data_IF_999841274416
#
_entry.id   IF_999841274416
#
_cell.length_a   1.000
_cell.length_b   1.000
_cell.length_c   1.000
_cell.angle_alpha   90.00
_cell.angle_beta   90.00
_cell.angle_gamma   90.00
#
_symmetry.space_group_name_H-M   'P 1'
#
loop_
_entity.id
_entity.type
_entity.pdbx_description
1 polymer ?
#
# COMPACT_ATOMS: atom_id res chain seq x y z
N UNK A 1 8.18 15.20 -10.22
CA UNK A 1 8.20 14.77 -8.47
C UNK A 1 8.05 13.37 -8.12
N UNK A 2 6.81 12.56 -8.56
CA UNK A 2 6.84 10.80 -8.34
C UNK A 2 7.87 10.57 -7.99
N UNK A 3 8.96 10.14 -9.19
CA UNK A 3 10.00 9.66 -8.91
C UNK A 3 11.15 9.87 -8.00
N UNK A 4 11.17 11.43 -7.87
CA UNK A 4 12.35 11.76 -6.47
C UNK A 4 11.58 11.35 -5.06
N UNK A 5 10.25 11.34 -4.99
CA UNK A 5 9.02 11.21 -4.00
C UNK A 5 9.41 9.89 -3.56
N UNK A 6 9.15 9.24 -4.61
CA UNK A 6 9.88 7.21 -4.14
C UNK A 6 10.66 7.06 -3.83
N UNK A 7 12.02 7.85 -4.37
CA UNK A 7 13.08 7.79 -3.50
C UNK A 7 13.71 7.74 -2.53
N UNK A 8 13.18 9.04 -1.88
CA UNK A 8 13.33 9.88 -0.66
C UNK A 8 12.36 8.59 0.24
N UNK A 9 11.14 8.49 0.14
CA UNK A 9 10.75 7.24 0.63
C UNK A 9 11.40 5.82 1.03
N UNK A 10 11.95 5.23 -0.02
CA UNK A 10 13.19 4.02 -0.41
C UNK A 10 14.17 4.49 1.11
N UNK A 11 14.49 6.21 0.66
CA UNK A 11 15.95 6.38 1.93
C UNK A 11 15.74 6.58 3.42
N UNK A 12 14.33 6.88 3.47
CA UNK A 12 13.74 7.00 4.56
C UNK A 12 13.61 5.86 5.15
N UNK A 13 12.66 4.85 4.86
CA UNK A 13 12.47 2.91 4.99
C UNK A 13 14.04 2.31 5.20
N UNK A 14 15.40 2.51 4.27
CA UNK A 14 16.27 1.73 4.29
C UNK A 14 16.59 2.50 5.50
N UNK A 15 16.96 3.63 6.10
CA UNK A 15 17.02 4.21 7.48
C UNK A 15 17.26 3.36 8.53
N UNK A 16 15.53 3.17 8.00
CA UNK A 16 14.90 2.86 9.40
C UNK A 16 14.77 0.85 8.96
N UNK A 17 15.58 0.47 8.67
CA UNK A 17 15.25 -1.17 8.58
C UNK A 17 13.74 -1.43 8.18
N UNK A 18 13.08 -0.83 7.91
CA UNK A 18 11.86 -1.12 7.28
C UNK A 18 11.52 -1.56 5.65
N UNK A 19 10.44 -2.62 5.32
CA UNK A 19 10.46 -2.95 4.28
C UNK A 19 9.12 -2.47 3.65
N UNK A 20 9.24 -1.61 2.45
CA UNK A 20 7.66 -1.46 1.92
C UNK A 20 7.73 -1.71 0.19
N UNK A 21 6.83 -2.55 -0.02
CA UNK A 21 6.59 -3.69 -1.11
C UNK A 21 5.80 -2.53 -2.68
N UNK A 22 6.06 -2.67 -3.78
CA UNK A 22 5.61 -2.15 -5.19
C UNK A 22 4.53 -2.95 -5.45
N UNK A 23 3.37 -2.03 -5.25
CA UNK A 23 2.33 -3.02 -5.57
C UNK A 23 0.91 -2.13 -6.68
N UNK A 24 -0.07 -2.88 -7.22
CA UNK A 24 -0.77 -2.19 -8.15
C UNK A 24 -0.23 -1.30 -9.65
N UNK A 25 -0.55 -0.01 -9.70
CA UNK A 25 -0.03 0.17 -11.10
C UNK A 25 1.94 0.55 -10.75
N UNK A 26 2.22 0.73 -9.80
CA UNK A 26 3.51 0.98 -9.46
C UNK A 26 4.49 -0.34 -9.86
N UNK A 27 3.52 -1.09 -9.61
CA UNK A 27 4.68 -2.72 -9.95
C UNK A 27 4.37 -2.79 -11.26
N UNK A 28 3.04 -2.48 -11.92
CA UNK A 28 2.86 -2.50 -13.58
C UNK A 28 4.18 -1.59 -13.88
N UNK A 29 3.94 -0.79 -13.72
CA UNK A 29 5.03 0.45 -14.17
C UNK A 29 6.37 -0.39 -14.58
N UNK A 30 6.68 -0.98 -12.98
CA UNK A 30 8.23 -1.44 -13.07
C UNK A 30 8.53 -2.39 -13.68
N UNK A 31 7.44 -3.71 -13.91
CA UNK A 31 7.45 -4.74 -14.73
C UNK A 31 7.69 -4.37 -16.18
N UNK A 32 6.51 -3.57 -16.39
CA UNK A 32 6.99 -2.86 -18.38
C UNK A 32 7.50 -2.11 -18.39
N UNK A 33 8.27 -1.43 -17.37
CA UNK A 33 9.86 -0.59 -17.72
C UNK A 33 9.39 0.55 -18.20
N UNK A 34 8.07 1.54 -18.28
CA UNK A 34 7.43 2.53 -18.76
C UNK A 34 7.58 3.49 -17.85
N UNK A 35 7.99 4.51 -18.20
CA UNK A 35 7.98 5.77 -17.10
C UNK A 35 6.56 5.77 -16.43
N UNK A 36 6.37 6.70 -15.35
CA UNK A 36 5.16 6.95 -14.70
C UNK A 36 4.27 7.42 -15.89
N UNK A 37 3.31 6.79 -16.23
CA UNK A 37 2.10 7.33 -17.52
C UNK A 37 1.56 8.47 -16.63
N UNK A 38 1.60 9.59 -16.73
CA UNK A 38 1.02 11.08 -16.52
C UNK A 38 -0.07 11.33 -16.07
N UNK A 39 -0.71 10.07 -14.74
CA UNK A 39 -2.11 10.05 -14.22
C UNK A 39 -1.90 10.67 -12.61
N UNK A 40 -3.01 11.40 -12.30
CA UNK A 40 -3.21 11.68 -11.04
C UNK A 40 -3.59 10.72 -10.21
N UNK A 41 -3.01 9.70 -10.12
CA UNK A 41 -3.74 8.65 -8.84
C UNK A 41 -2.21 8.48 -7.93
N UNK A 42 -2.98 8.03 -6.76
CA UNK A 42 -2.39 7.74 -5.62
C UNK A 42 -0.94 6.14 -5.74
N UNK A 43 -0.44 6.21 -5.48
CA UNK A 43 0.87 5.69 -5.30
C UNK A 43 1.04 4.30 -4.04
N UNK A 44 0.36 3.68 -4.18
CA UNK A 44 0.06 2.15 -3.30
C UNK A 44 1.43 1.70 -3.44
N UNK A 45 1.87 1.89 -2.05
CA UNK A 45 3.04 0.74 -1.32
C UNK A 45 2.09 -0.35 -0.10
N UNK A 46 3.03 -1.32 -0.52
CA UNK A 46 2.46 -2.24 0.43
C UNK A 46 3.69 -2.57 1.82
N UNK A 47 3.00 -2.78 2.83
CA UNK A 47 4.12 -2.78 4.63
C UNK A 47 3.53 -3.50 4.89
N UNK A 48 4.02 -4.65 5.95
CA UNK A 48 3.62 -5.47 7.01
C UNK A 48 3.31 -4.80 8.08
N UNK A 49 1.87 -5.10 8.51
CA UNK A 49 1.72 -4.13 10.02
C UNK A 49 2.28 -4.86 11.35
N UNK A 50 2.90 -5.78 10.94
CA UNK A 50 3.70 -6.01 12.27
C UNK A 50 5.18 -5.34 12.65
N UNK A 51 5.48 -5.13 10.91
CA UNK A 51 7.22 -3.68 11.18
C UNK A 51 6.95 -2.91 11.47
N UNK A 52 5.19 -2.15 10.72
CA UNK A 52 5.47 -0.94 10.76
C UNK A 52 4.54 -0.53 12.39
N UNK A 53 3.87 -0.90 12.81
CA UNK A 53 3.23 -0.60 13.97
C UNK A 53 4.13 -0.25 15.29
N UNK A 54 5.24 -0.24 15.65
CA UNK A 54 6.12 -0.44 16.59
C UNK A 54 6.42 0.96 16.37
N UNK A 55 6.98 0.62 15.01
CA UNK A 55 7.72 2.17 14.21
C UNK A 55 7.23 3.27 13.67
N UNK A 56 5.76 3.12 13.82
CA UNK A 56 4.84 4.02 13.25
C UNK A 56 5.27 5.61 13.59
N UNK A 57 5.79 6.06 14.91
CA UNK A 57 5.87 7.23 15.27
C UNK A 57 7.25 7.69 14.80
N UNK A 58 8.23 6.88 14.95
CA UNK A 58 9.48 7.25 14.34
C UNK A 58 9.40 7.33 12.46
N UNK A 59 8.96 6.68 11.89
CA UNK A 59 8.20 6.61 10.47
C UNK A 59 7.89 8.28 9.97
N UNK A 60 6.36 8.46 11.17
CA UNK A 60 5.84 9.41 10.76
C UNK A 60 6.90 10.76 10.66
N UNK A 61 7.51 10.75 11.56
CA UNK A 61 8.42 12.02 12.00
C UNK A 61 9.45 12.10 10.59
N UNK A 62 10.21 10.76 10.63
CA UNK A 62 10.93 11.29 9.36
C UNK A 62 10.80 11.62 8.27
N UNK A 63 9.34 10.97 7.77
CA UNK A 63 8.57 11.97 6.55
C UNK A 63 8.30 12.67 6.73
N UNK A 64 7.72 13.92 8.24
CA UNK A 64 7.26 15.04 8.21
C UNK A 64 9.25 15.49 7.81
N UNK A 65 10.15 15.37 8.77
CA UNK A 65 11.56 15.75 8.41
C UNK A 65 11.40 15.86 7.14
N UNK A 66 11.35 14.73 6.28
CA UNK A 66 11.64 14.60 4.74
C UNK A 66 10.66 15.38 3.87
N UNK A 67 9.42 16.44 4.10
CA UNK A 67 9.01 17.38 3.52
C UNK A 67 7.52 17.26 3.20
N UNK A 68 6.92 15.41 4.08
CA UNK A 68 5.72 15.17 3.33
C UNK A 68 4.88 15.15 4.29
N UNK A 69 3.72 15.69 4.09
CA UNK A 69 2.38 16.05 4.72
C UNK A 69 1.76 14.92 4.52
N UNK A 70 1.43 14.42 6.31
CA UNK A 70 0.52 13.66 6.29
C UNK A 70 -1.05 13.62 6.12
N UNK A 71 -1.31 13.48 4.88
CA UNK A 71 -3.11 13.78 4.26
C UNK A 71 -3.61 12.55 5.43
N UNK A 72 -3.67 11.30 5.29
CA UNK A 72 -4.53 10.93 6.13
C UNK A 72 -3.83 9.77 7.30
N UNK A 73 -3.55 9.45 8.20
CA UNK A 73 -3.14 8.23 8.79
C UNK A 73 -4.87 7.40 9.72
N UNK A 74 -4.59 6.25 9.43
CA UNK A 74 -5.43 5.01 9.98
C UNK A 74 -4.39 4.20 10.67
N UNK A 75 -4.13 4.09 12.03
CA UNK A 75 -3.95 3.38 13.11
C UNK A 75 -4.63 1.98 12.76
N UNK A 76 -5.89 1.58 12.70
CA UNK A 76 -6.28 0.51 12.80
C UNK A 76 -6.14 -0.77 12.28
N UNK A 77 -5.99 -1.86 12.49
CA UNK A 77 -5.03 -3.06 11.61
C UNK A 77 -5.54 -3.59 10.78
N UNK A 78 -7.07 -3.73 10.75
CA UNK A 78 -8.08 -4.35 9.42
C UNK A 78 -7.71 -3.02 8.54
N UNK A 79 -7.41 -2.22 8.92
CA UNK A 79 -7.24 -0.65 7.78
C UNK A 79 -5.90 0.02 7.56
N UNK A 80 -4.87 -0.43 8.52
CA UNK A 80 -3.74 0.48 8.70
C UNK A 80 -3.49 0.72 7.02
N UNK A 81 -3.22 2.21 7.20
CA UNK A 81 -2.89 3.22 6.43
C UNK A 81 -2.45 4.22 6.91
N UNK A 82 -1.29 5.02 5.55
CA UNK A 82 -0.76 6.09 5.84
C UNK A 82 -0.49 6.96 4.83
N UNK A 83 -0.85 8.17 4.54
CA UNK A 83 -1.28 8.42 2.67
C UNK A 83 0.00 9.82 3.18
N UNK A 84 0.19 9.95 2.55
CA UNK A 84 1.21 11.25 2.48
C UNK A 84 1.36 11.62 1.00
N UNK A 85 1.33 13.45 1.15
CA UNK A 85 1.98 14.00 -0.17
C UNK A 85 3.13 14.82 -0.01
N UNK A 86 3.50 14.91 -1.20
CA UNK A 86 4.77 15.35 -1.60
C UNK A 86 4.97 16.19 -2.88
N UNK A 87 4.81 17.92 -2.65
CA UNK A 87 5.00 18.45 -4.42
C UNK A 87 3.60 17.68 -5.60
N UNK A 88 2.36 17.59 -4.81
CA UNK A 88 1.09 16.93 -5.56
C UNK A 88 1.56 15.69 -5.75
N UNK A 89 2.24 15.11 -5.66
CA UNK A 89 2.51 13.85 -5.42
C UNK A 89 1.92 13.13 -4.79
N UNK A 90 1.36 11.83 -4.60
CA UNK A 90 0.28 10.98 -3.27
C UNK A 90 0.97 9.72 -3.22
N UNK A 91 0.76 9.45 -1.90
CA UNK A 91 1.69 7.93 -1.84
C UNK A 91 0.80 7.17 -0.75
N UNK A 92 0.15 5.96 -0.64
CA UNK A 92 -0.29 5.45 0.28
C UNK A 92 0.30 4.12 1.04
N UNK A 93 1.02 4.24 1.79
CA UNK A 93 1.20 2.74 2.85
C UNK A 93 0.01 1.90 3.28
N UNK A 94 -0.39 1.06 2.48
CA UNK A 94 -1.28 0.21 2.69
C UNK A 94 -0.70 -1.07 3.68
N UNK A 95 -1.29 -1.25 4.88
CA UNK A 95 -1.04 -2.70 6.07
C UNK A 95 -1.20 -3.67 5.11
N UNK A 96 -0.64 -4.75 5.35
CA UNK A 96 -0.58 -6.22 5.49
C UNK A 96 -0.63 -6.87 6.60
N UNK A 97 -1.75 -7.62 6.52
CA UNK A 97 -1.88 -8.45 7.94
C UNK A 97 -1.67 -9.77 7.48
N UNK A 98 -0.60 -10.93 8.09
CA UNK A 98 -0.59 -11.98 7.66
C UNK A 98 -2.06 -13.14 8.18
N UNK A 99 -2.79 -13.67 7.61
CA UNK A 99 -3.53 -14.59 7.88
C UNK A 99 -3.45 -16.08 8.49
N UNK A 100 -3.70 -16.96 9.37
CA UNK A 100 -3.59 -18.05 9.42
C UNK A 100 -3.34 -18.85 7.96
N UNK A 101 -3.93 -18.45 7.16
CA UNK A 101 -4.48 -19.76 6.10
C UNK A 101 -3.75 -18.86 4.99
N UNK A 102 -2.23 -19.27 4.71
CA UNK A 102 -1.06 -18.07 3.91
C UNK A 102 -1.83 -17.31 2.68
N UNK A 103 -2.76 -16.14 3.38
CA UNK A 103 -3.04 -14.77 2.93
C UNK A 103 -2.69 -13.99 3.61
N UNK A 104 -2.22 -12.74 2.71
CA UNK A 104 -2.24 -11.24 3.34
C UNK A 104 -3.57 -10.62 3.22
N UNK A 105 -3.89 -9.83 3.86
CA UNK A 105 -4.68 -8.95 3.62
C UNK A 105 -4.71 -7.66 4.08
N UNK A 106 -5.45 -6.83 3.60
CA UNK A 106 -5.62 -5.23 3.83
C UNK A 106 -7.39 -5.20 3.94
N UNK A 107 -8.21 -3.82 3.88
CA UNK A 107 -8.81 -3.69 4.43
C UNK A 107 -9.80 -3.88 2.85
N UNK A 108 -9.54 -4.47 1.65
CA UNK A 108 -10.09 -4.69 0.59
C UNK A 108 -9.86 -5.69 0.05
N UNK A 109 -8.77 -6.41 0.31
CA UNK A 109 -7.97 -7.37 -0.49
C UNK A 109 -7.48 -8.11 -0.04
N UNK A 110 -7.17 -9.33 -0.85
CA UNK A 110 -6.52 -10.76 -0.21
C UNK A 110 -5.61 -11.00 -1.33
N UNK A 111 -3.99 -11.44 -0.84
CA UNK A 111 -3.36 -11.46 -1.63
C UNK A 111 -2.35 -12.75 -1.21
N UNK A 112 -2.06 -13.82 -1.78
CA UNK A 112 -1.55 -15.55 -1.74
C UNK A 112 0.08 -15.03 -1.21
N UNK A 113 0.64 -15.34 0.06
CA UNK A 113 1.45 -14.76 0.84
C UNK A 113 2.58 -15.20 0.25
N UNK A 114 2.67 -16.70 -0.33
CA UNK A 114 3.61 -17.23 -1.43
C UNK A 114 4.52 -16.06 -1.92
N UNK A 115 4.09 -15.06 -2.49
CA UNK A 115 3.81 -13.63 -3.31
C UNK A 115 4.77 -12.68 -2.83
N UNK A 116 4.23 -12.41 -1.68
CA UNK A 116 5.17 -11.43 -0.15
C UNK A 116 6.50 -12.24 0.23
N UNK A 117 6.17 -13.40 1.00
CA UNK A 117 7.22 -14.29 1.61
C UNK A 117 8.50 -14.82 0.56
N UNK A 118 8.03 -14.39 -1.27
CA UNK A 118 8.98 -14.91 -1.58
C UNK A 118 9.55 -13.66 -2.20
N UNK A 119 9.29 -12.55 -1.75
CA UNK A 119 9.30 -11.11 -2.24
C UNK A 119 11.06 -11.04 -3.25
N UNK A 120 11.04 -9.73 -3.87
CA UNK A 120 12.59 -10.23 -4.60
C UNK A 120 12.56 -8.70 -4.66
N UNK A 121 13.92 -8.21 -5.21
CA UNK A 121 14.58 -6.99 -5.49
C UNK A 121 14.22 -6.83 -7.37
N UNK A 122 13.64 -5.96 -7.42
CA UNK A 122 13.04 -5.40 -8.84
C UNK A 122 14.00 -3.96 -9.06
N UNK A 123 14.65 -3.83 -10.35
CA UNK A 123 15.20 -2.46 -10.72
C UNK A 123 13.85 -1.79 -11.32
N UNK A 124 13.59 -0.26 -10.84
CA UNK A 124 13.00 0.69 -11.55
C UNK A 124 13.74 2.05 -10.80
N UNK A 125 13.47 3.18 -11.98
CA UNK A 125 14.58 4.10 -11.98
C UNK A 125 16.17 4.15 -10.97
N UNK A 126 16.27 3.34 -11.49
CA UNK A 126 17.72 2.78 -10.97
C UNK A 126 18.22 2.24 -9.32
N UNK A 127 17.08 2.53 -9.36
CA UNK A 127 17.21 1.70 -7.59
C UNK A 127 16.55 0.27 -7.50
N UNK A 128 16.73 -0.80 -6.30
CA UNK A 128 16.07 -1.96 -6.19
C UNK A 128 15.01 -1.53 -5.39
N UNK A 129 14.18 -2.21 -5.42
CA UNK A 129 12.41 -1.90 -4.56
C UNK A 129 11.98 -3.62 -4.68
N UNK A 130 11.30 -3.55 -3.53
CA UNK A 130 11.14 -4.78 -3.08
C UNK A 130 9.68 -5.15 -3.93
N UNK A 131 9.29 -6.27 -4.70
CA UNK A 131 8.12 -6.72 -4.84
C UNK A 131 8.07 -7.69 -5.10
N UNK A 132 6.31 -8.25 -4.94
CA UNK A 132 5.81 -9.86 -4.81
C UNK A 132 6.67 -10.66 -5.84
N UNK A 133 6.75 -11.66 -5.98
CA UNK A 133 7.65 -12.64 -6.76
C UNK A 133 6.78 -13.50 -6.88
N UNK A 134 6.22 -14.42 -8.10
CA UNK A 134 6.56 -13.82 -9.84
C UNK A 134 5.87 -12.48 -9.73
N UNK A 135 6.50 -11.00 -9.93
CA UNK A 135 5.73 -10.14 -10.11
C UNK A 135 4.45 -9.75 -11.47
N UNK A 136 4.92 -11.23 -12.13
CA UNK A 136 3.82 -11.26 -13.17
C UNK A 136 2.86 -11.93 -12.41
N UNK A 137 3.00 -12.56 -11.83
CA UNK A 137 1.51 -13.82 -11.08
C UNK A 137 0.75 -12.85 -9.66
N UNK A 138 1.47 -11.69 -9.66
CA UNK A 138 0.51 -10.71 -8.56
C UNK A 138 -0.24 -9.58 -9.58
N UNK A 139 0.67 -9.20 -10.93
CA UNK A 139 0.12 -8.91 -11.88
C UNK A 139 -1.37 -9.67 -12.28
N UNK A 140 -1.23 -11.05 -12.72
CA UNK A 140 -1.95 -11.72 -13.26
C UNK A 140 -3.53 -11.93 -12.48
N UNK A 141 -3.08 -11.76 -11.04
CA UNK A 141 -4.50 -11.42 -9.62
C UNK A 141 -5.01 -10.60 -9.96
N UNK A 142 -4.01 -9.45 -9.87
CA UNK A 142 -4.53 -7.95 -9.77
C UNK A 142 -5.30 -7.60 -11.23
N UNK A 143 -4.69 -7.49 -12.33
CA UNK A 143 -4.80 -7.20 -13.55
C UNK A 143 -5.46 -8.25 -14.60
N UNK A 144 -6.86 -8.36 -15.50
CA UNK A 144 -7.08 -9.03 -16.21
C UNK A 144 -6.51 -9.21 -17.61
N UNK A 145 -5.98 -8.12 -17.81
CA UNK A 145 -5.03 -8.26 -19.34
C UNK A 145 -4.10 -7.23 -19.61
N UNK A 146 -3.19 -7.12 -18.34
CA UNK A 146 -2.27 -5.91 -18.06
C UNK A 146 -1.35 -6.46 -19.29
N UNK A 147 -0.95 -7.13 -20.03
CA UNK A 147 -0.08 -7.61 -20.93
C UNK A 147 -0.48 -6.63 -21.95
N UNK A 148 -1.94 -6.13 -22.33
CA UNK A 148 -2.05 -5.78 -23.74
C UNK A 148 -2.51 -4.00 -23.21
N UNK A 149 -1.46 -3.47 -24.45
CA UNK A 149 -1.31 -2.36 -24.42
C UNK A 149 -3.14 -1.91 -25.02
N UNK A 150 -3.45 -1.46 -23.96
CA UNK A 150 -4.41 -0.67 -23.47
C UNK A 150 -4.57 0.82 -24.47
N UNK A 151 -4.75 1.12 -25.61
CA UNK A 151 -5.85 2.17 -25.66
C UNK A 151 -6.77 2.79 -24.79
N UNK A 152 -6.07 3.91 -23.90
CA UNK A 152 -6.90 4.26 -22.63
C UNK A 152 -8.46 4.44 -22.42
N UNK A 153 -9.06 3.88 -21.82
CA UNK A 153 -10.10 4.66 -21.23
C UNK A 153 -10.10 4.14 -19.93
N UNK A 154 -10.02 5.14 -19.25
CA UNK A 154 -9.47 5.19 -17.80
C UNK A 154 -9.67 4.18 -16.15
N UNK A 155 -10.56 2.95 -16.95
CA UNK A 155 -10.45 1.87 -15.73
C UNK A 155 -9.71 0.68 -15.93
N UNK A 156 -8.63 0.51 -15.25
CA UNK A 156 -8.16 -0.71 -15.21
C UNK A 156 -8.90 -1.55 -14.17
N UNK A 157 -10.32 -2.33 -14.31
CA UNK A 157 -10.67 -3.44 -13.78
C UNK A 157 -9.77 -4.36 -13.18
N UNK A 158 -9.67 -4.06 -11.86
CA UNK A 158 -9.30 -5.36 -10.84
C UNK A 158 -10.12 -6.55 -11.28
N UNK A 159 -9.27 -7.88 -11.54
CA UNK A 159 -10.18 -8.77 -12.35
C UNK A 159 -10.14 -10.02 -10.84
N UNK A 160 -9.61 -9.79 -9.64
CA UNK A 160 -9.42 -11.34 -8.89
C UNK A 160 -9.41 -10.84 -7.53
N UNK A 161 -9.71 -9.53 -7.61
CA UNK A 161 -9.93 -8.82 -5.77
C UNK A 161 -11.11 -9.60 -5.57
N UNK A 162 -10.97 -10.79 -4.70
CA UNK A 162 -11.69 -11.44 -3.63
C UNK A 162 -12.26 -10.45 -2.80
N UNK A 163 -12.88 -9.52 -2.96
CA UNK A 163 -13.32 -8.46 -1.85
C UNK A 163 -13.91 -9.55 -0.75
N UNK A 164 -13.32 -10.34 0.12
CA UNK A 164 -13.93 -11.44 0.79
C UNK A 164 -13.58 -10.45 2.35
N UNK A 165 -14.74 -9.47 2.57
CA UNK A 165 -15.17 -9.10 3.78
C UNK A 165 -16.32 -9.85 4.05
N UNK A 166 -16.02 -10.72 5.05
CA UNK A 166 -17.22 -11.39 5.96
C UNK A 166 -17.84 -10.54 6.56
N UNK A 167 -19.51 -10.55 6.07
CA UNK A 167 -20.89 -9.36 6.22
C UNK A 167 -20.00 -8.96 8.07
N UNK A 168 -19.98 -10.18 8.80
CA UNK A 168 -19.73 -9.75 10.25
C UNK A 168 -18.31 -8.63 10.76
N UNK A 169 -17.73 -9.02 9.58
CA UNK A 169 -16.80 -8.30 9.89
C UNK A 169 -16.83 -6.75 9.78
N UNK A 170 -17.08 -6.48 8.62
CA UNK A 170 -18.14 -5.26 8.23
C UNK A 170 -18.98 -4.67 9.36
N UNK A 171 -19.54 -5.67 9.98
CA UNK A 171 -20.74 -5.04 10.88
C UNK A 171 -20.06 -4.54 12.13
N UNK A 172 -19.20 -5.77 12.50
CA UNK A 172 -18.03 -5.01 13.61
C UNK A 172 -17.21 -4.26 13.88
N UNK A 173 -16.76 -3.53 12.61
CA UNK A 173 -15.77 -2.60 12.20
C UNK A 173 -16.60 -1.29 12.74
N UNK A 174 -17.86 -1.54 11.99
CA UNK A 174 -18.93 -0.32 11.93
C UNK A 174 -18.97 0.30 13.52
N UNK A 175 -19.15 -1.47 14.23
CA UNK A 175 -19.84 -1.12 15.87
C UNK A 175 -18.18 -0.44 16.75
N UNK A 176 -17.47 -1.03 16.29
CA UNK A 176 -16.20 -0.50 16.75
C UNK A 176 -15.75 1.54 16.23
N UNK A 177 -16.22 1.59 15.40
CA UNK A 177 -15.91 2.66 14.78
C UNK A 177 -16.84 3.93 15.64
N UNK A 178 -18.10 3.16 15.35
CA UNK A 178 -19.35 4.01 16.79
C UNK A 178 -18.87 3.89 17.56
N UNK A 179 -17.90 2.89 18.48
CA UNK A 179 -17.56 3.16 20.03
C UNK A 179 -16.90 3.94 20.30
N UNK A 180 -16.06 3.86 18.72
CA UNK A 180 -14.78 4.82 18.90
C UNK A 180 -15.28 6.53 19.31
N UNK A 181 -15.71 6.65 18.18
CA UNK A 181 -16.35 8.13 17.94
C UNK A 181 -16.96 8.55 19.39
N UNK A 182 -18.05 7.85 20.18
CA UNK A 182 -18.77 7.96 21.35
C UNK A 182 -17.66 8.02 21.90
N UNK A 183 -16.87 7.44 22.41
CA UNK A 183 -15.53 7.51 23.95
C UNK A 183 -14.98 8.76 23.57
N UNK A 184 -14.58 9.03 22.08
CA UNK A 184 -13.85 10.41 22.06
C UNK A 184 -15.09 11.48 22.21
N UNK A 185 -15.87 11.33 21.73
CA UNK A 185 -17.19 12.60 22.60
C UNK A 185 -17.16 12.50 23.86
N UNK A 186 -17.19 11.53 24.72
CA UNK A 186 -17.18 11.42 25.93
C UNK A 186 -15.50 11.87 26.97
N UNK A 187 -14.72 11.57 26.79
CA UNK A 187 -13.81 12.22 26.95
C UNK A 187 -13.21 13.67 26.55
N UNK A 188 -13.67 14.26 25.33
CA UNK A 188 -14.01 16.07 25.53
C UNK A 188 -15.20 16.56 26.25
N UNK A 189 -16.03 16.24 27.13
CA UNK A 189 -16.53 16.63 28.34
C UNK A 189 -15.86 16.53 29.57
#
# INVERSE_FOLDING_TARGET
>A
MVKKGLIEIKIIFDKLQLRFFLIDKILLDAVCKVDFIKWNYTINLAIFEEEIMPNTTILLNKLFDGGFEISNFNPFTCFFKISIVKNGSKFSFVGLRKSKNRWYYNSNFRYPSKLFDNAKAINFFGNKYLAPFPPEEMLDFTYKKWRMPFRFSGQYKYSNRDVYMPKYLTILIKIRHFISLTASYLLNI
#
